data_IF_559563212648
#
_entry.id   IF_559563212648
#
_cell.length_a   1.000
_cell.length_b   1.000
_cell.length_c   1.000
_cell.angle_alpha   90.00
_cell.angle_beta   90.00
_cell.angle_gamma   90.00
#
_symmetry.space_group_name_H-M   'P 1'
#
loop_
_entity.id
_entity.type
_entity.pdbx_description
1 polymer ?
#
# COMPACT_ATOMS: atom_id res chain seq x y z
N UNK A 1 -14.23 -8.41 -16.83
CA UNK A 1 -14.62 -7.68 -15.75
C UNK A 1 -13.90 -6.54 -15.03
N UNK A 2 -14.10 -5.37 -14.84
CA UNK A 2 -13.05 -4.80 -14.09
C UNK A 2 -12.83 -5.03 -12.98
N UNK A 3 -11.32 -4.90 -12.83
CA UNK A 3 -11.09 -5.14 -11.27
C UNK A 3 -11.64 -4.22 -10.10
N UNK A 4 -12.30 -4.95 -9.04
CA UNK A 4 -12.63 -4.20 -7.99
C UNK A 4 -11.75 -3.51 -6.74
N UNK A 5 -12.03 -2.91 -6.06
CA UNK A 5 -10.94 -1.66 -5.39
C UNK A 5 -12.05 -1.40 -3.91
N UNK A 6 -11.59 -1.82 -3.01
CA UNK A 6 -12.40 -1.01 -2.19
C UNK A 6 -11.16 -0.61 -0.73
N UNK A 7 -11.84 0.82 -0.32
CA UNK A 7 -10.95 1.66 0.28
C UNK A 7 -11.49 1.62 1.41
N UNK A 8 -9.92 1.33 2.37
CA UNK A 8 -10.54 1.52 3.68
C UNK A 8 -9.49 2.10 4.20
N UNK A 9 -10.27 3.88 5.17
CA UNK A 9 -9.33 4.68 5.53
C UNK A 9 -10.15 5.36 6.74
N UNK A 10 -10.35 5.55 7.59
CA UNK A 10 -11.34 6.63 8.14
C UNK A 10 -11.08 8.06 8.41
N UNK A 11 -10.29 8.76 7.21
CA UNK A 11 -11.08 9.94 6.48
C UNK A 11 -11.25 10.04 5.54
N UNK A 12 -12.25 10.74 5.37
CA UNK A 12 -12.87 10.92 3.98
C UNK A 12 -12.14 11.84 2.73
N UNK A 13 -11.28 12.46 3.33
CA UNK A 13 -10.11 13.15 2.53
C UNK A 13 -9.40 12.22 1.68
N UNK A 14 -9.00 11.17 2.58
CA UNK A 14 -8.05 10.36 1.89
C UNK A 14 -8.51 9.35 1.08
N UNK A 15 -10.21 9.25 0.98
CA UNK A 15 -10.95 7.80 0.21
C UNK A 15 -10.99 9.09 -0.89
N UNK A 16 -10.91 10.27 -0.49
CA UNK A 16 -11.64 11.13 -2.32
C UNK A 16 -10.35 10.83 -2.95
N UNK A 17 -9.12 11.08 -2.43
CA UNK A 17 -7.93 11.44 -3.12
C UNK A 17 -7.57 10.06 -3.90
N UNK A 18 -7.65 9.10 -3.11
CA UNK A 18 -7.77 7.67 -4.05
C UNK A 18 -8.44 7.34 -5.44
N UNK A 19 -9.89 8.32 -4.74
CA UNK A 19 -10.68 7.92 -6.23
C UNK A 19 -10.04 8.85 -6.79
N UNK A 20 -9.60 9.72 -6.57
CA UNK A 20 -9.24 10.83 -7.63
C UNK A 20 -8.11 9.96 -8.64
N UNK A 21 -7.12 9.70 -7.69
CA UNK A 21 -5.61 9.14 -8.28
C UNK A 21 -6.10 8.10 -9.40
N UNK A 22 -6.89 6.96 -9.08
CA UNK A 22 -7.85 5.66 -9.48
C UNK A 22 -8.50 6.50 -10.87
N UNK A 23 -9.37 6.91 -10.40
CA UNK A 23 -9.80 8.03 -11.89
C UNK A 23 -9.06 8.74 -12.96
N UNK A 24 -8.00 8.84 -12.74
CA UNK A 24 -7.01 9.78 -13.43
C UNK A 24 -6.30 8.78 -14.51
N UNK A 25 -6.16 7.17 -13.96
CA UNK A 25 -5.23 6.66 -14.24
C UNK A 25 -5.09 6.05 -15.66
N UNK A 26 -6.46 5.82 -15.92
CA UNK A 26 -6.74 5.44 -17.82
C UNK A 26 -6.67 3.85 -16.99
N UNK A 27 -7.08 3.38 -16.17
CA UNK A 27 -7.66 2.32 -15.34
C UNK A 27 -8.71 1.88 -15.70
N UNK A 28 -9.10 0.92 -15.99
CA UNK A 28 -10.76 0.52 -16.10
C UNK A 28 -11.32 0.12 -14.27
N UNK A 29 -10.63 0.17 -13.50
CA UNK A 29 -11.14 0.03 -12.09
C UNK A 29 -12.57 0.23 -11.52
N UNK A 30 -12.91 -0.18 -10.84
CA UNK A 30 -14.36 -0.01 -10.24
C UNK A 30 -13.56 -0.07 -9.05
N UNK A 31 -14.40 1.13 -7.82
CA UNK A 31 -14.00 1.78 -7.08
C UNK A 31 -15.16 1.05 -6.14
N UNK A 32 -15.50 -0.18 -5.65
CA UNK A 32 -16.36 -1.04 -5.35
C UNK A 32 -17.46 -0.72 -4.16
N UNK A 33 -16.60 -0.26 -3.06
CA UNK A 33 -16.98 0.55 -1.84
C UNK A 33 -16.05 0.72 -0.68
N UNK A 34 -16.26 1.76 -0.37
CA UNK A 34 -15.37 1.90 0.71
C UNK A 34 -15.60 1.92 2.72
N UNK A 35 -14.77 1.93 3.65
CA UNK A 35 -15.17 1.56 4.73
C UNK A 35 -14.33 2.52 5.34
N UNK A 36 -14.44 3.09 6.99
CA UNK A 36 -13.89 3.99 7.69
C UNK A 36 -13.38 2.92 9.09
N UNK A 37 -13.64 1.95 9.21
CA UNK A 37 -12.83 0.66 10.25
C UNK A 37 -12.81 -0.52 9.91
N UNK A 38 -12.36 -1.52 10.40
CA UNK A 38 -11.77 -2.69 10.28
C UNK A 38 -13.43 -3.75 10.11
N UNK A 39 -13.94 -3.36 11.36
CA UNK A 39 -15.40 -4.05 10.80
C UNK A 39 -16.00 -3.71 9.74
N UNK A 40 -16.57 -2.87 9.24
CA UNK A 40 -16.88 -2.53 8.05
C UNK A 40 -16.17 -2.75 6.94
N UNK A 41 -14.95 -2.87 7.08
CA UNK A 41 -13.94 -3.34 5.95
C UNK A 41 -13.89 -5.26 5.65
N UNK A 42 -14.34 -5.71 6.70
CA UNK A 42 -14.52 -7.15 6.44
C UNK A 42 -15.73 -7.45 5.89
N UNK A 43 -16.77 -6.70 6.66
CA UNK A 43 -17.74 -7.36 6.11
C UNK A 43 -18.33 -6.59 4.77
N UNK A 44 -17.65 -5.34 4.44
CA UNK A 44 -17.38 -5.43 2.40
C UNK A 44 -16.50 -6.39 2.09
N UNK A 45 -15.51 -6.67 2.52
CA UNK A 45 -15.00 -7.74 1.58
C UNK A 45 -15.44 -9.45 1.61
N UNK A 46 -16.67 -9.63 2.84
CA UNK A 46 -17.40 -10.85 2.32
C UNK A 46 -18.41 -10.22 1.70
N UNK A 47 -19.15 -9.67 1.39
CA UNK A 47 -20.62 -9.13 0.72
C UNK A 47 -19.65 -8.77 -0.80
N UNK A 48 -18.93 -7.69 -1.09
CA UNK A 48 -18.48 -7.32 -2.46
C UNK A 48 -17.26 -8.09 -3.19
N UNK A 49 -16.93 -8.60 -2.30
CA UNK A 49 -15.46 -10.23 -2.79
C UNK A 49 -14.27 -8.76 -3.59
N UNK A 50 -13.66 -7.78 -2.89
CA UNK A 50 -12.96 -6.87 -4.11
C UNK A 50 -11.29 -7.67 -4.28
N UNK A 51 -10.91 -7.23 -5.48
CA UNK A 51 -9.80 -7.83 -5.77
C UNK A 51 -8.72 -6.85 -5.39
N UNK A 52 -8.69 -6.12 -4.71
CA UNK A 52 -7.76 -5.34 -4.04
C UNK A 52 -8.40 -4.43 -2.86
N UNK A 53 -7.83 -4.69 -1.61
CA UNK A 53 -8.25 -3.50 -0.60
C UNK A 53 -7.29 -2.86 -0.59
N UNK A 54 -7.18 -0.90 -0.47
CA UNK A 54 -6.57 -0.28 -0.04
C UNK A 54 -6.58 -0.07 1.19
N UNK A 55 -6.01 -0.21 2.31
CA UNK A 55 -6.21 -0.18 3.82
C UNK A 55 -4.98 0.47 4.66
N UNK A 56 -5.88 1.47 5.57
CA UNK A 56 -4.94 2.73 6.28
C UNK A 56 -4.28 1.65 7.27
N UNK A 57 -3.36 1.93 7.88
CA UNK A 57 -3.08 1.38 9.13
C UNK A 57 -3.68 1.98 10.28
N UNK A 58 -3.87 3.56 10.32
CA UNK A 58 -3.84 4.02 11.69
C UNK A 58 -5.53 4.29 11.61
N UNK A 59 -6.28 3.46 12.33
CA UNK A 59 -7.55 3.68 12.21
C UNK A 59 -8.32 3.66 13.80
N UNK A 60 -9.29 3.93 14.26
CA UNK A 60 -10.35 3.75 15.27
C UNK A 60 -10.00 2.12 15.58
N UNK A 61 -9.99 1.45 16.76
CA UNK A 61 -10.13 0.27 17.09
C UNK A 61 -9.30 -0.81 16.86
N UNK A 62 -8.59 -1.61 16.12
CA UNK A 62 -8.64 -2.49 15.16
C UNK A 62 -7.85 -1.56 14.40
N UNK A 63 -6.28 -1.59 14.30
CA UNK A 63 -5.56 -1.51 13.42
C UNK A 63 -5.15 -1.51 12.42
N UNK A 64 -4.61 -0.98 10.59
CA UNK A 64 -4.72 -1.56 9.72
C UNK A 64 -4.34 -3.23 9.23
N UNK A 65 -2.92 -3.04 10.35
CA UNK A 65 -2.26 -4.29 10.02
C UNK A 65 -2.98 -5.55 10.93
N UNK A 66 -3.59 -5.50 12.02
CA UNK A 66 -4.79 -6.68 12.42
C UNK A 66 -5.54 -7.07 11.77
N UNK A 67 -6.41 -5.58 10.83
CA UNK A 67 -7.58 -5.82 9.92
C UNK A 67 -6.86 -7.17 8.93
N UNK A 68 -5.23 -5.93 8.23
CA UNK A 68 -4.92 -7.55 6.93
C UNK A 68 -5.01 -8.59 7.88
N UNK A 69 -4.09 -9.14 9.02
CA UNK A 69 -4.45 -10.43 9.41
C UNK A 69 -5.40 -11.09 9.46
N UNK A 70 -6.44 -10.36 9.67
CA UNK A 70 -8.00 -11.01 10.11
C UNK A 70 -8.57 -11.55 8.46
N UNK A 71 -8.23 -10.63 7.88
CA UNK A 71 -8.58 -10.71 6.50
C UNK A 71 -7.83 -11.86 5.86
N UNK A 72 -6.74 -12.28 6.02
CA UNK A 72 -5.88 -13.29 5.62
C UNK A 72 -6.69 -14.53 5.88
N UNK A 73 -7.26 -14.69 7.14
CA UNK A 73 -7.63 -16.04 7.59
C UNK A 73 -9.07 -15.78 6.97
N UNK A 74 -9.69 -14.96 5.95
CA UNK A 74 -10.60 -15.46 5.34
C UNK A 74 -10.81 -16.37 4.23
N UNK A 75 -10.24 -16.52 3.99
CA UNK A 75 -9.86 -17.27 2.58
C UNK A 75 -10.27 -16.74 1.65
N UNK A 76 -10.20 -16.04 1.39
CA UNK A 76 -10.69 -15.06 -0.24
C UNK A 76 -9.75 -14.58 -0.83
N UNK A 77 -9.55 -14.63 -2.22
CA UNK A 77 -8.55 -14.11 -3.06
C UNK A 77 -8.54 -12.88 -3.32
N UNK A 78 -7.94 -11.66 -1.98
CA UNK A 78 -8.41 -10.48 -1.81
C UNK A 78 -6.99 -10.46 -1.87
N UNK A 79 -6.63 -9.08 -2.48
CA UNK A 79 -4.83 -8.39 -2.17
C UNK A 79 -5.13 -7.41 -1.62
N UNK A 80 -4.40 -7.26 -0.57
CA UNK A 80 -4.12 -6.60 0.57
C UNK A 80 -3.51 -5.37 0.39
N UNK A 81 -3.52 -4.16 0.36
CA UNK A 81 -2.19 -3.32 -0.20
C UNK A 81 -2.61 -2.41 1.30
N UNK A 82 -1.41 -1.70 1.98
CA UNK A 82 -1.46 -1.28 3.09
C UNK A 82 -0.79 -0.02 2.82
N UNK A 83 -1.79 1.38 2.91
CA UNK A 83 -1.26 2.60 2.82
C UNK A 83 -1.23 3.71 4.11
N UNK A 84 -0.51 3.99 3.65
CA UNK A 84 0.21 4.80 5.09
C UNK A 84 0.70 5.84 5.47
N UNK A 85 0.62 6.75 6.31
CA UNK A 85 1.58 8.14 6.23
C UNK A 85 2.96 7.73 7.03
N UNK A 86 3.09 6.65 7.07
CA UNK A 86 4.19 5.97 8.41
C UNK A 86 5.03 5.45 7.27
N UNK A 87 6.15 6.59 6.74
CA UNK A 87 7.70 5.57 5.87
C UNK A 87 8.29 4.73 6.87
N UNK A 88 8.53 3.75 7.33
CA UNK A 88 9.05 3.07 8.54
C UNK A 88 9.15 1.51 7.35
N UNK A 89 10.61 0.87 7.94
CA UNK A 89 11.04 -0.27 7.06
C UNK A 89 10.25 -1.09 7.88
N UNK A 90 9.72 -0.78 9.13
CA UNK A 90 9.52 -1.44 10.23
C UNK A 90 8.15 -1.53 9.90
N UNK A 91 7.20 -1.20 9.66
CA UNK A 91 5.69 -0.73 9.07
C UNK A 91 6.04 -1.58 8.30
N UNK A 92 6.85 -1.75 6.69
CA UNK A 92 6.58 -2.32 5.80
C UNK A 92 6.91 -3.97 6.07
N UNK A 93 7.87 -4.55 6.82
CA UNK A 93 7.76 -5.76 7.39
C UNK A 93 6.90 -6.16 7.91
N UNK A 94 6.13 -5.22 8.83
CA UNK A 94 5.11 -6.23 9.53
C UNK A 94 4.23 -5.85 8.90
N UNK A 95 3.62 -5.58 7.85
CA UNK A 95 2.93 -5.71 6.42
C UNK A 95 2.88 -7.27 6.12
N UNK A 96 4.44 -7.21 6.14
CA UNK A 96 4.50 -8.59 5.06
C UNK A 96 4.40 -9.65 6.09
N UNK A 97 4.78 -9.21 7.22
CA UNK A 97 4.43 -10.59 8.42
C UNK A 97 2.81 -10.92 8.67
N UNK A 98 2.20 -10.12 8.33
CA UNK A 98 0.72 -9.83 8.15
C UNK A 98 0.08 -10.64 7.36
N UNK A 99 0.67 -10.55 5.97
CA UNK A 99 0.06 -11.49 4.91
C UNK A 99 -0.10 -10.09 4.02
N UNK A 100 -0.01 -9.31 4.42
CA UNK A 100 -0.34 -8.08 3.14
C UNK A 100 0.80 -8.09 2.00
N UNK A 101 -0.09 -7.51 0.90
CA UNK A 101 0.89 -8.01 -0.42
C UNK A 101 1.70 -7.03 -0.79
N UNK A 102 1.30 -5.68 -0.42
CA UNK A 102 1.93 -4.44 -0.76
C UNK A 102 1.61 -3.44 0.66
N UNK A 103 2.94 -2.55 0.18
CA UNK A 103 2.83 -1.19 1.14
C UNK A 103 3.00 0.01 0.48
N UNK A 104 2.71 0.80 0.86
CA UNK A 104 2.63 2.28 -0.17
C UNK A 104 2.53 3.30 0.64
N UNK A 105 2.98 4.07 1.19
CA UNK A 105 3.39 5.29 1.59
C UNK A 105 2.30 6.15 1.54
N UNK A 106 1.50 7.20 1.86
CA UNK A 106 0.52 8.19 1.41
C UNK A 106 1.74 9.01 0.88
N UNK A 107 2.52 9.93 1.25
CA UNK A 107 3.42 10.72 0.76
C UNK A 107 3.78 10.39 -0.63
N UNK A 108 3.90 9.22 -1.30
CA UNK A 108 4.31 8.86 -2.85
C UNK A 108 2.67 8.28 -3.27
N UNK A 109 1.92 8.34 -3.06
CA UNK A 109 0.47 8.09 -3.28
C UNK A 109 0.05 8.56 -5.10
N UNK A 110 0.64 9.36 -5.91
CA UNK A 110 0.56 9.81 -6.76
C UNK A 110 1.20 8.77 -7.85
N UNK A 111 2.50 8.54 -7.51
CA UNK A 111 3.39 7.96 -8.09
C UNK A 111 3.63 6.57 -8.01
N UNK A 112 3.17 5.65 -6.48
CA UNK A 112 3.14 4.66 -6.55
C UNK A 112 1.74 4.16 -6.45
N UNK A 113 1.09 4.38 -6.14
CA UNK A 113 -0.64 3.69 -5.85
C UNK A 113 -1.06 2.94 -6.78
N UNK A 114 -1.34 3.66 -8.13
CA UNK A 114 -1.55 3.13 -9.15
C UNK A 114 -1.13 1.64 -9.98
N UNK A 115 0.99 1.84 -9.76
CA UNK A 115 1.53 0.53 -10.14
C UNK A 115 1.20 -0.38 -9.12
N UNK A 116 1.19 0.19 -7.63
CA UNK A 116 1.17 -1.24 -6.61
C UNK A 116 -0.13 -1.70 -6.79
N UNK A 117 -1.27 -1.56 -6.93
CA UNK A 117 -2.74 -2.42 -7.29
C UNK A 117 -2.26 -2.62 -8.81
N UNK A 118 -1.70 -2.53 -9.70
CA UNK A 118 -1.77 -3.02 -10.50
C UNK A 118 -0.79 -4.13 -10.98
N UNK A 119 0.26 -4.07 -9.88
CA UNK A 119 0.93 -4.96 -9.57
C UNK A 119 0.66 -6.52 -9.03
N UNK A 120 -0.40 -5.82 -7.59
CA UNK A 120 -0.83 -6.71 -6.94
C UNK A 120 -2.10 -7.30 -8.11
N UNK A 121 -2.88 -6.48 -9.20
CA UNK A 121 -3.68 -7.75 -9.84
C UNK A 121 -2.96 -8.35 -10.18
N UNK A 122 -1.49 -8.34 -10.77
CA UNK A 122 -1.28 -9.52 -11.55
C UNK A 122 -0.38 -10.69 -10.84
N UNK A 123 -0.74 -10.34 -9.52
CA UNK A 123 -0.13 -11.65 -9.04
C UNK A 123 1.23 -11.27 -8.00
N UNK A 124 1.23 -10.39 -8.00
CA UNK A 124 2.93 -10.11 -7.30
C UNK A 124 2.88 -9.03 -6.17
N UNK A 125 3.99 -8.91 -5.37
CA UNK A 125 3.96 -7.90 -4.46
C UNK A 125 4.43 -6.72 -4.29
N UNK A 126 4.47 -5.74 -3.59
CA UNK A 126 4.73 -4.39 -4.05
C UNK A 126 4.68 -3.70 -2.29
N UNK A 127 6.20 -3.75 -2.41
CA UNK A 127 6.42 -3.08 -0.89
C UNK A 127 6.93 -1.62 -1.23
N UNK A 128 7.49 -0.86 -1.97
CA UNK A 128 7.36 0.39 -2.27
C UNK A 128 8.95 0.39 -2.77
N UNK A 129 9.31 0.84 -3.25
CA UNK A 129 10.97 1.48 -3.66
C UNK A 129 11.59 1.60 -2.46
N UNK A 130 12.51 0.69 -2.20
CA UNK A 130 13.51 1.25 -0.90
C UNK A 130 14.22 2.77 -1.03
N UNK A 131 13.87 3.19 -0.43
CA UNK A 131 14.62 4.89 -0.64
C UNK A 131 15.95 4.59 0.23
N UNK A 132 16.41 3.92 -0.19
CA UNK A 132 17.43 3.93 -0.13
C UNK A 132 18.01 4.08 0.72
N UNK A 133 18.05 3.77 1.11
CA UNK A 133 18.89 3.23 1.68
C UNK A 133 19.20 3.12 2.21
N UNK A 134 19.38 3.07 2.35
CA UNK A 134 19.71 2.14 2.06
C UNK A 134 20.43 2.16 2.44
N UNK A 135 20.68 1.94 2.87
CA UNK A 135 21.12 1.65 3.14
C UNK A 135 21.60 1.19 3.78
N UNK A 136 21.55 0.86 4.09
CA UNK A 136 22.10 1.02 3.96
C UNK A 136 22.30 0.70 4.86
N UNK A 137 22.13 0.72 4.60
CA UNK A 137 22.41 0.63 5.19
C UNK A 137 23.28 -0.41 5.24
N UNK A 138 24.16 -0.21 5.06
CA UNK A 138 24.35 -0.67 4.79
C UNK A 138 25.27 -0.72 4.97
N UNK A 139 25.29 -0.49 4.80
CA UNK A 139 26.01 -0.58 4.64
C UNK A 139 27.26 -0.45 4.40
N UNK A 140 26.98 -0.42 3.89
CA UNK A 140 28.16 -0.09 3.35
C UNK A 140 28.67 1.40 2.44
N UNK A 141 28.89 2.18 3.06
CA UNK A 141 28.94 3.38 2.82
C UNK A 141 29.98 3.90 1.80
N UNK A 142 30.67 2.91 1.52
CA UNK A 142 31.46 2.94 -0.19
C UNK A 142 30.64 2.56 -1.00
N UNK A 143 29.52 1.55 -0.88
CA UNK A 143 28.97 2.06 -2.28
C UNK A 143 27.69 2.89 -2.07
N UNK A 144 27.76 3.78 -1.61
CA UNK A 144 27.28 5.15 -1.48
C UNK A 144 26.39 5.36 -2.65
N UNK A 145 26.46 4.82 -2.56
CA UNK A 145 26.08 5.15 -3.36
C UNK A 145 25.28 5.19 -3.84
N UNK A 146 25.29 4.38 -4.45
CA UNK A 146 24.21 4.17 -4.99
C UNK A 146 23.42 3.59 -5.11
N UNK A 147 23.65 2.85 -4.73
CA UNK A 147 22.33 2.94 -5.31
C UNK A 147 21.66 3.01 -5.08
N UNK A 148 22.12 3.54 -4.71
CA UNK A 148 21.39 4.62 -4.71
C UNK A 148 20.45 4.53 -5.83
N UNK A 149 21.21 4.71 -6.18
CA UNK A 149 20.32 4.52 -6.37
C UNK A 149 19.60 4.39 -7.06
N UNK A 150 20.05 4.03 -7.28
CA UNK A 150 19.47 3.60 -7.73
C UNK A 150 18.80 3.35 -8.17
N UNK A 151 18.35 3.78 -7.53
CA UNK A 151 17.13 3.70 -7.72
C UNK A 151 16.60 4.80 -7.84
N UNK A 152 16.72 4.64 -7.74
CA UNK A 152 16.58 5.88 -7.98
C UNK A 152 15.60 6.25 -8.21
N UNK A 153 16.08 6.42 -7.37
CA UNK A 153 15.52 7.27 -7.36
C UNK A 153 15.28 8.30 -6.37
N UNK A 154 15.14 8.99 -6.83
CA UNK A 154 15.45 9.99 -6.37
C UNK A 154 14.98 10.58 -5.67
N UNK A 155 15.09 10.90 -4.72
CA UNK A 155 14.99 10.49 -4.18
C UNK A 155 14.88 11.34 -3.98
N UNK A 156 14.93 11.63 -3.56
CA UNK A 156 15.14 12.09 -3.50
C UNK A 156 14.95 12.36 -3.24
N UNK A 157 15.40 12.27 -2.43
CA UNK A 157 16.02 11.79 -2.30
C UNK A 157 16.12 12.64 -1.92
N UNK A 158 16.86 12.51 -1.59
CA UNK A 158 17.57 12.42 -1.49
C UNK A 158 17.83 12.31 -1.08
N UNK A 159 18.37 12.13 -0.50
CA UNK A 159 18.85 12.39 -0.60
C UNK A 159 19.63 11.77 0.07
N UNK A 160 20.08 11.88 0.02
CA UNK A 160 20.64 11.56 0.05
C UNK A 160 20.79 10.91 0.11
N UNK A 161 21.48 10.80 0.58
CA UNK A 161 21.81 10.53 0.72
C UNK A 161 22.44 10.48 0.15
N UNK A 162 22.87 10.58 0.62
CA UNK A 162 22.88 10.03 0.07
C UNK A 162 22.81 10.02 -0.10
#
# INVERSE_FOLDING_TARGET
>A
MNPRILIVDDHEIVREGIRNILARSGKNWEVCGEASNASDAILAIKSLQPDVVVLDVSMPGISGLEAARLIGKLDLAVRVLIFTMHESARIAAEAREVGAHGYVSKSQATRDLVLAIQTLLSGGTFFGVPSDPSPGANENPDRGISFRAALHWPKPLRPRST
#
